data_IF_084399667317
#
_entry.id   IF_084399667317
#
_cell.length_a   1.000
_cell.length_b   1.000
_cell.length_c   1.000
_cell.angle_alpha   90.00
_cell.angle_beta   90.00
_cell.angle_gamma   90.00
#
_symmetry.space_group_name_H-M   'P 1'
#
loop_
_entity.id
_entity.type
_entity.pdbx_description
1 polymer ?
#
# COMPACT_ATOMS: atom_id res chain seq x y z
N UNK A 1 16.35 -16.86 2.55
CA UNK A 1 15.29 -16.91 1.56
C UNK A 1 14.52 -15.72 1.42
N UNK A 2 15.07 -14.47 0.41
CA UNK A 2 14.84 -12.88 0.79
C UNK A 2 13.08 -12.87 0.79
N UNK A 3 12.38 -14.05 0.03
CA UNK A 3 10.88 -13.92 -0.36
C UNK A 3 10.15 -14.01 1.77
N UNK A 4 10.49 -14.68 2.36
CA UNK A 4 9.89 -14.35 3.65
C UNK A 4 9.55 -13.29 3.84
N UNK A 5 10.43 -12.46 4.16
CA UNK A 5 10.13 -10.94 4.51
C UNK A 5 9.74 -10.31 4.07
N UNK A 6 8.89 -9.78 2.89
CA UNK A 6 7.98 -8.92 2.53
C UNK A 6 6.49 -9.31 2.08
N UNK A 7 5.87 -10.50 2.49
CA UNK A 7 4.85 -10.80 2.41
C UNK A 7 4.47 -11.14 4.18
N UNK A 8 3.37 -9.63 4.52
CA UNK A 8 2.69 -9.62 5.82
C UNK A 8 1.99 -11.03 6.11
N UNK A 9 2.25 -12.14 6.69
CA UNK A 9 1.52 -12.81 7.10
C UNK A 9 -0.06 -12.77 7.68
N UNK A 10 0.03 -11.85 8.32
CA UNK A 10 -1.39 -11.04 8.62
C UNK A 10 -2.29 -10.19 7.47
N UNK A 11 -1.34 -10.03 6.97
CA UNK A 11 -2.42 -9.34 5.13
C UNK A 11 -3.17 -10.75 4.52
N UNK A 12 -2.00 -12.22 4.40
CA UNK A 12 -2.31 -13.12 4.10
C UNK A 12 -3.81 -13.87 4.96
N UNK A 13 -3.75 -13.67 6.15
CA UNK A 13 -4.91 -13.90 7.00
C UNK A 13 -6.21 -13.69 6.96
N UNK A 14 -6.14 -12.24 7.00
CA UNK A 14 -7.14 -11.51 6.84
C UNK A 14 -7.48 -11.24 4.86
N UNK A 15 -6.66 -11.88 4.39
CA UNK A 15 -7.72 -11.82 3.13
C UNK A 15 -8.49 -13.32 2.89
N UNK A 16 -7.78 -13.91 3.57
CA UNK A 16 -8.46 -15.57 3.88
C UNK A 16 -9.66 -15.40 4.66
N UNK A 17 -9.43 -14.42 5.55
CA UNK A 17 -10.89 -14.87 6.50
C UNK A 17 -12.12 -13.96 5.56
N UNK A 18 -12.10 -12.72 4.84
CA UNK A 18 -12.55 -11.84 3.83
C UNK A 18 -13.02 -12.84 2.94
N UNK A 19 -12.18 -13.90 2.36
CA UNK A 19 -12.40 -14.56 0.66
C UNK A 19 -13.79 -15.63 1.88
N UNK A 20 -13.67 -16.11 3.30
CA UNK A 20 -14.48 -16.77 4.21
C UNK A 20 -15.95 -15.78 4.70
N UNK A 21 -15.81 -14.99 4.88
CA UNK A 21 -16.91 -13.58 5.24
C UNK A 21 -17.67 -13.48 4.06
N UNK A 22 -17.43 -13.02 2.70
CA UNK A 22 -17.99 -13.01 1.98
C UNK A 22 -18.57 -14.45 0.96
N UNK A 23 -18.45 -15.39 1.03
CA UNK A 23 -18.77 -16.36 0.74
C UNK A 23 -20.12 -16.73 2.00
N UNK A 24 -19.82 -17.19 3.20
CA UNK A 24 -20.83 -16.81 3.65
C UNK A 24 -22.02 -16.37 4.02
N UNK A 25 -21.57 -14.75 3.34
CA UNK A 25 -22.73 -13.99 3.20
C UNK A 25 -23.59 -13.88 1.60
N UNK A 26 -23.07 -14.97 0.81
CA UNK A 26 -23.64 -15.34 -0.27
C UNK A 26 -23.42 -13.90 -1.22
N UNK A 27 -22.17 -13.72 -1.18
CA UNK A 27 -21.39 -12.34 -1.80
C UNK A 27 -20.46 -12.67 -2.87
N UNK A 28 -21.13 -14.11 -4.10
CA UNK A 28 -19.97 -14.72 -4.23
C UNK A 28 -19.48 -14.10 -5.78
N UNK A 29 -19.96 -13.13 -6.65
CA UNK A 29 -19.51 -12.25 -7.38
C UNK A 29 -18.56 -11.51 -6.49
N UNK A 30 -18.60 -10.79 -5.26
CA UNK A 30 -17.01 -9.69 -5.17
C UNK A 30 -16.08 -10.49 -4.32
N UNK A 31 -16.83 -12.35 -4.11
CA UNK A 31 -15.70 -12.70 -3.56
C UNK A 31 -14.84 -13.57 -4.42
N UNK A 32 -14.74 -13.82 -5.84
CA UNK A 32 -14.12 -13.98 -6.76
C UNK A 32 -13.63 -13.03 -7.33
N UNK A 33 -14.12 -12.08 -7.24
CA UNK A 33 -13.53 -10.42 -8.17
C UNK A 33 -12.20 -10.13 -6.72
N UNK A 34 -12.38 -10.17 -5.23
CA UNK A 34 -11.70 -10.49 -4.55
C UNK A 34 -10.27 -11.10 -4.73
N UNK A 35 -10.97 -12.37 -4.51
CA UNK A 35 -9.61 -13.78 -5.12
C UNK A 35 -8.66 -13.31 -6.52
N UNK A 36 -9.13 -12.58 -7.46
CA UNK A 36 -8.51 -12.66 -8.19
C UNK A 36 -7.48 -11.47 -8.01
N UNK A 37 -8.31 -10.33 -7.90
CA UNK A 37 -7.29 -9.42 -7.01
C UNK A 37 -6.33 -9.82 -6.75
N UNK A 38 -6.22 -10.22 -4.95
CA UNK A 38 -5.69 -10.75 -4.47
C UNK A 38 -4.37 -11.84 -4.87
N UNK A 39 -4.68 -12.26 -5.92
CA UNK A 39 -3.38 -13.05 -6.78
C UNK A 39 -2.84 -12.69 -7.11
N UNK A 40 -3.60 -11.20 -8.14
CA UNK A 40 -2.47 -10.62 -8.72
C UNK A 40 -1.43 -9.62 -7.77
N UNK A 41 -2.05 -8.94 -6.61
CA UNK A 41 -1.58 -8.39 -5.73
C UNK A 41 -0.37 -9.62 -4.77
N UNK A 42 -0.40 -10.77 -5.28
CA UNK A 42 0.28 -11.87 -4.42
C UNK A 42 1.79 -11.68 -5.50
N UNK A 43 1.02 -11.78 -6.32
CA UNK A 43 2.20 -12.25 -7.38
C UNK A 43 3.22 -11.17 -7.49
N UNK A 44 2.47 -9.98 -7.73
CA UNK A 44 3.19 -8.71 -7.54
C UNK A 44 4.02 -8.61 -6.85
N UNK A 45 3.71 -8.82 -5.32
CA UNK A 45 4.54 -8.65 -4.19
C UNK A 45 5.67 -9.47 -4.19
N UNK A 46 5.61 -10.70 -4.43
CA UNK A 46 6.69 -11.86 -5.03
C UNK A 46 7.39 -11.09 -5.69
N UNK A 47 7.22 -10.97 -7.22
CA UNK A 47 7.96 -10.50 -8.40
C UNK A 47 8.64 -9.14 -7.89
N UNK A 48 8.03 -8.46 -7.65
CA UNK A 48 8.97 -7.20 -6.77
C UNK A 48 9.79 -6.96 -5.71
N UNK A 49 9.42 -8.08 -4.78
CA UNK A 49 10.22 -8.42 -3.67
C UNK A 49 11.65 -8.00 -3.30
N UNK A 50 12.77 -8.77 -4.60
CA UNK A 50 13.77 -8.65 -5.20
C UNK A 50 14.43 -7.58 -5.97
N UNK A 51 13.26 -6.45 -6.46
CA UNK A 51 13.69 -5.49 -6.88
C UNK A 51 13.72 -4.53 -5.98
N UNK A 52 15.05 -3.35 -6.20
CA UNK A 52 15.31 -2.55 -5.98
C UNK A 52 14.26 -1.08 -5.96
N UNK A 53 14.10 -1.15 -7.34
CA UNK A 53 13.59 -0.01 -8.67
C UNK A 53 12.29 -0.99 -9.29
N UNK A 54 11.01 0.18 -9.62
CA UNK A 54 10.37 -0.61 -10.26
C UNK A 54 9.47 0.30 -11.24
N UNK A 55 8.91 0.48 -12.35
CA UNK A 55 8.48 1.46 -13.28
C UNK A 55 7.18 1.81 -12.30
N UNK A 56 7.12 3.31 -12.50
CA UNK A 56 6.32 4.17 -11.56
C UNK A 56 4.88 3.54 -12.39
N UNK A 57 4.54 3.24 -12.99
CA UNK A 57 3.29 3.29 -13.55
C UNK A 57 2.61 1.41 -13.00
N UNK A 58 4.20 0.83 -13.03
CA UNK A 58 3.33 -0.37 -11.91
C UNK A 58 3.35 -0.54 -10.84
N UNK A 59 4.26 -0.24 -10.32
CA UNK A 59 4.07 0.62 -8.63
C UNK A 59 2.65 1.42 -8.54
N UNK A 60 2.11 2.23 -9.17
CA UNK A 60 0.83 2.86 -9.11
C UNK A 60 0.07 1.76 -9.65
N UNK A 61 -0.22 0.89 -10.38
CA UNK A 61 -0.82 0.07 -10.40
C UNK A 61 -1.08 -1.23 -9.06
N UNK A 62 0.08 -1.53 -8.55
CA UNK A 62 -0.08 -2.44 -8.01
C UNK A 62 -1.19 -1.42 -6.82
N UNK A 63 -0.18 0.02 -6.25
CA UNK A 63 -0.90 0.29 -5.04
C UNK A 63 -2.48 0.17 -5.32
N UNK A 64 -3.18 0.81 -6.69
CA UNK A 64 -4.67 0.62 -6.90
C UNK A 64 -5.34 -0.84 -6.44
N UNK A 65 -4.80 -1.50 -6.61
CA UNK A 65 -5.20 -2.94 -6.63
C UNK A 65 -4.99 -3.62 -5.17
N UNK A 66 -4.16 -3.09 -4.29
CA UNK A 66 -3.78 -3.46 -3.03
C UNK A 66 -4.91 -2.19 -1.81
N UNK A 67 -4.88 -1.41 -2.42
CA UNK A 67 -6.08 -0.42 -1.70
C UNK A 67 -7.30 -0.68 -2.48
N UNK A 68 -7.89 -1.08 -3.37
CA UNK A 68 -9.11 -2.25 -3.82
C UNK A 68 -9.25 -3.02 -2.29
N UNK A 69 -8.47 -4.22 -2.51
CA UNK A 69 -8.67 -5.14 -1.45
C UNK A 69 -8.85 -4.49 0.32
N UNK A 70 -7.90 -3.81 0.31
CA UNK A 70 -8.07 -3.31 1.75
C UNK A 70 -9.46 -2.25 2.00
N UNK A 71 -10.04 -1.88 1.30
CA UNK A 71 -11.36 -1.13 0.63
C UNK A 71 -12.52 -2.42 1.33
N UNK A 72 -12.35 -3.68 0.32
CA UNK A 72 -13.49 -4.81 0.58
C UNK A 72 -13.06 -5.30 2.22
N UNK A 73 -12.07 -5.26 2.40
CA UNK A 73 -11.72 -5.71 3.84
C UNK A 73 -12.12 -5.35 4.86
N UNK A 74 -12.20 -3.95 4.81
CA UNK A 74 -12.80 -2.84 5.67
C UNK A 74 -14.30 -2.66 5.31
N UNK A 75 -14.80 -3.22 4.50
CA UNK A 75 -16.29 -3.47 4.61
C UNK A 75 -17.00 -1.49 4.49
N UNK A 76 -15.87 -1.15 3.90
CA UNK A 76 -16.57 0.84 3.44
C UNK A 76 -16.29 1.80 4.89
N UNK A 77 -15.05 1.00 5.46
CA UNK A 77 -14.53 1.65 6.78
C UNK A 77 -12.91 2.48 5.86
N UNK A 78 -13.18 2.76 4.87
CA UNK A 78 -11.64 2.65 4.27
C UNK A 78 -12.33 3.35 2.80
N UNK A 79 -11.71 4.51 2.41
CA UNK A 79 -12.30 5.60 1.12
C UNK A 79 -10.61 5.46 1.10
N UNK A 80 -9.85 6.29 -0.19
CA UNK A 80 -8.85 6.40 -0.93
C UNK A 80 -8.90 7.18 -2.07
N UNK A 81 -8.75 8.23 -2.19
CA UNK A 81 -8.25 9.23 -3.61
C UNK A 81 -6.88 8.41 -4.23
N UNK A 82 -6.57 8.14 -5.14
CA UNK A 82 -5.42 8.22 -6.08
C UNK A 82 -5.12 9.30 -7.29
N UNK A 83 -4.52 9.98 -7.16
CA UNK A 83 -4.48 11.24 -8.20
C UNK A 83 -2.91 10.94 -8.76
N UNK A 84 -2.76 10.90 -10.26
CA UNK A 84 -1.70 10.72 -10.70
C UNK A 84 -1.65 11.52 -11.75
N UNK A 85 -1.02 12.56 -12.25
CA UNK A 85 -0.15 13.27 -13.07
C UNK A 85 -0.22 12.50 -14.63
N UNK A 86 -0.18 13.00 -15.47
CA UNK A 86 -0.13 12.08 -16.68
C UNK A 86 1.63 11.79 -16.50
N UNK A 87 1.42 10.58 -16.05
CA UNK A 87 2.98 10.01 -15.60
C UNK A 87 2.95 9.10 -17.04
N UNK A 88 3.98 9.47 -17.80
CA UNK A 88 4.38 8.71 -19.25
C UNK A 88 4.95 7.63 -18.93
N UNK A 89 4.76 6.38 -19.70
CA UNK A 89 5.46 5.20 -19.68
C UNK A 89 6.98 5.43 -19.21
N UNK A 90 7.30 6.17 -19.87
CA UNK A 90 8.49 6.45 -19.74
C UNK A 90 9.16 7.18 -18.31
N UNK A 91 8.26 7.49 -17.97
CA UNK A 91 8.38 8.29 -16.50
C UNK A 91 8.82 7.54 -15.16
N UNK A 92 10.61 6.97 -15.30
CA UNK A 92 11.50 7.18 -14.04
C UNK A 92 10.74 5.79 -13.29
N UNK A 93 11.72 5.76 -12.52
CA UNK A 93 11.63 4.41 -11.63
C UNK A 93 11.52 4.57 -10.45
N UNK A 94 10.74 4.00 -9.59
CA UNK A 94 10.60 4.35 -8.30
C UNK A 94 10.74 3.39 -7.09
N UNK A 95 11.34 3.35 -5.69
CA UNK A 95 11.74 2.46 -5.03
C UNK A 95 10.42 1.29 -4.84
N UNK A 96 11.12 0.07 -4.95
CA UNK A 96 9.82 -1.15 -5.42
C UNK A 96 9.18 -1.21 -3.85
N UNK A 97 7.95 -1.47 -3.66
CA UNK A 97 7.14 -1.51 -2.89
C UNK A 97 7.19 -0.43 -1.80
N UNK A 98 7.65 0.87 -1.73
CA UNK A 98 8.19 1.89 -1.07
C UNK A 98 6.61 2.39 -0.24
N UNK A 99 5.96 2.81 -1.44
CA UNK A 99 4.48 3.35 -0.37
C UNK A 99 3.51 2.54 0.09
N UNK A 100 3.61 1.23 -0.01
CA UNK A 100 2.76 0.41 1.10
C UNK A 100 3.04 0.47 2.17
N UNK A 101 4.09 0.80 2.79
CA UNK A 101 4.43 0.57 4.53
C UNK A 101 3.60 1.98 4.68
N UNK A 102 3.62 2.91 4.18
CA UNK A 102 3.35 4.26 4.67
C UNK A 102 1.60 4.11 4.94
N UNK A 103 0.89 3.30 3.60
CA UNK A 103 -0.45 2.95 3.56
C UNK A 103 -1.03 1.96 4.80
N UNK A 104 0.04 1.13 5.27
CA UNK A 104 -0.44 0.56 5.94
C UNK A 104 -0.49 0.76 7.42
N UNK A 105 0.73 1.93 7.58
CA UNK A 105 0.61 2.87 8.84
C UNK A 105 -0.44 3.19 8.89
N UNK A 106 -1.16 4.24 7.91
CA UNK A 106 -2.30 5.29 7.67
C UNK A 106 -3.70 4.12 7.77
N UNK A 107 -3.50 3.14 7.51
CA UNK A 107 -4.72 2.53 8.06
C UNK A 107 -4.85 1.53 9.13
N UNK A 108 -3.20 1.05 9.94
CA UNK A 108 -3.39 1.18 11.09
C UNK A 108 -3.88 1.51 11.99
N UNK A 109 -3.30 3.25 11.92
CA UNK A 109 -3.18 4.34 12.51
C UNK A 109 -4.38 5.23 12.85
N UNK A 110 -4.71 5.22 11.53
CA UNK A 110 -6.03 6.37 11.38
C UNK A 110 -7.05 5.95 12.43
N UNK A 111 -8.06 6.86 11.55
CA UNK A 111 -9.51 7.52 12.97
C UNK A 111 -10.39 5.41 13.36
N UNK A 112 -10.44 5.55 14.55
CA UNK A 112 -11.04 4.33 15.30
C UNK A 112 -12.29 4.33 15.14
N UNK A 113 -13.32 3.42 15.15
CA UNK A 113 -14.84 3.41 14.63
C UNK A 113 -15.23 4.43 15.75
N UNK A 114 -16.81 4.69 15.16
CA UNK A 114 -16.99 4.78 14.16
C UNK A 114 -16.75 5.75 12.65
N UNK A 115 -15.33 6.29 13.19
CA UNK A 115 -14.95 6.74 11.45
C UNK A 115 -14.61 6.32 10.76
N UNK A 116 -14.57 6.87 9.54
CA UNK A 116 -13.56 6.45 8.06
C UNK A 116 -12.40 6.72 8.12
N UNK A 117 -11.20 5.95 7.22
CA UNK A 117 -10.29 5.60 6.96
C UNK A 117 -10.58 6.66 6.07
N UNK A 118 -9.72 7.64 5.69
CA UNK A 118 -9.77 8.78 4.50
C UNK A 118 -7.78 8.28 4.36
N UNK A 119 -7.64 8.44 2.98
CA UNK A 119 -6.56 8.29 2.65
C UNK A 119 -6.01 9.20 1.31
N UNK A 120 -5.28 10.19 1.00
CA UNK A 120 -5.62 11.25 -0.31
C UNK A 120 -4.20 10.36 -0.66
N UNK A 121 -3.49 9.91 -2.28
CA UNK A 121 -2.26 9.86 -2.16
C UNK A 121 -2.27 10.84 -3.90
N UNK A 122 -1.13 11.09 -3.54
CA UNK A 122 -0.83 11.71 -5.17
C UNK A 122 0.44 11.55 -5.22
N UNK A 123 0.40 11.48 -6.95
CA UNK A 123 1.83 11.56 -7.50
C UNK A 123 1.79 12.75 -8.67
N UNK A 124 2.64 13.37 -8.53
CA UNK A 124 3.26 14.82 -9.21
C UNK A 124 4.15 14.85 -9.34
N UNK A 125 4.10 15.24 -11.27
CA UNK A 125 5.75 15.40 -11.58
C UNK A 125 6.33 16.64 -11.53
N UNK A 126 7.23 16.80 -10.87
CA UNK A 126 7.86 18.33 -11.10
C UNK A 126 9.26 17.76 -12.02
N UNK A 127 9.62 18.95 -12.98
CA UNK A 127 10.70 18.66 -13.62
C UNK A 127 10.82 17.12 -13.80
N UNK A 128 11.97 16.72 -13.52
CA UNK A 128 12.73 15.40 -13.62
C UNK A 128 12.55 14.39 -12.47
N UNK A 129 11.99 15.10 -11.71
CA UNK A 129 11.30 14.23 -10.05
C UNK A 129 9.61 14.08 -10.07
N UNK A 130 9.03 12.75 -9.79
CA UNK A 130 7.86 11.93 -9.62
C UNK A 130 8.21 12.76 -7.64
N UNK A 131 7.23 13.67 -7.11
CA UNK A 131 6.57 13.95 -5.86
C UNK A 131 5.96 13.40 -5.20
N UNK A 132 5.62 12.47 -4.11
CA UNK A 132 4.86 11.26 -4.07
C UNK A 132 4.35 11.79 -2.66
N UNK A 133 3.10 11.92 -2.43
CA UNK A 133 2.42 12.24 -1.20
C UNK A 133 1.27 11.38 -0.81
N UNK A 134 1.49 11.20 0.99
CA UNK A 134 0.25 10.03 1.42
C UNK A 134 -0.29 10.66 2.47
N UNK A 135 -1.60 11.26 2.58
CA UNK A 135 -2.16 11.70 3.41
C UNK A 135 -3.68 11.42 4.27
N UNK A 136 -3.43 11.02 5.49
CA UNK A 136 -4.76 10.29 6.29
C UNK A 136 -5.38 11.55 7.20
N UNK A 137 -6.41 10.77 7.81
CA UNK A 137 -7.48 11.94 8.22
C UNK A 137 -7.09 11.16 10.02
N UNK A 138 -6.14 10.39 10.06
CA UNK A 138 -5.70 9.90 11.29
C UNK A 138 -5.30 11.32 12.47
N UNK A 139 -5.14 10.39 13.56
CA UNK A 139 -4.79 11.77 14.60
C UNK A 139 -3.64 12.41 14.73
N UNK A 140 -2.72 11.82 13.65
CA UNK A 140 -1.36 12.03 13.84
C UNK A 140 -0.61 11.75 14.60
N UNK A 141 0.78 11.88 14.68
CA UNK A 141 2.16 11.32 15.66
C UNK A 141 2.03 11.95 16.89
N UNK A 142 1.38 11.31 18.07
CA UNK A 142 2.14 11.99 19.23
C UNK A 142 3.22 12.70 19.60
N UNK A 143 3.16 13.97 19.87
CA UNK A 143 4.38 14.49 20.58
C UNK A 143 5.68 14.12 20.93
N UNK A 144 5.16 13.35 21.75
CA UNK A 144 5.64 12.14 22.49
C UNK A 144 6.82 11.46 21.90
N UNK A 145 6.31 11.18 20.11
CA UNK A 145 6.91 10.17 19.63
C UNK A 145 7.38 10.78 18.33
N UNK A 146 8.59 12.26 18.64
CA UNK A 146 9.39 12.89 18.04
C UNK A 146 10.39 12.10 17.76
N UNK A 147 10.53 10.50 17.81
CA UNK A 147 11.60 9.62 16.69
C UNK A 147 10.65 8.76 15.89
N UNK A 148 10.06 9.13 15.03
CA UNK A 148 9.46 8.53 13.96
C UNK A 148 9.82 6.93 13.19
N UNK A 149 11.21 6.65 14.37
CA UNK A 149 12.02 5.23 14.28
C UNK A 149 11.79 3.91 14.23
N UNK A 150 10.64 4.10 15.35
CA UNK A 150 9.96 2.75 15.97
C UNK A 150 8.96 2.28 15.31
N UNK A 151 8.55 3.01 14.09
CA UNK A 151 7.58 1.99 13.23
C UNK A 151 8.55 0.99 12.30
N UNK A 152 8.38 -0.46 12.37
CA UNK A 152 9.30 -1.40 11.06
C UNK A 152 9.13 -0.89 9.67
N UNK A 153 7.52 -0.99 9.45
CA UNK A 153 7.08 -0.31 8.33
C UNK A 153 8.10 1.41 8.01
N UNK A 154 8.17 2.00 8.50
CA UNK A 154 8.96 3.27 8.29
C UNK A 154 10.50 3.15 8.37
N UNK A 155 11.16 1.99 9.24
CA UNK A 155 12.37 2.26 8.79
C UNK A 155 12.59 1.16 7.63
N UNK A 156 12.00 0.41 7.42
CA UNK A 156 11.92 -0.46 5.98
C UNK A 156 11.62 0.54 4.57
N UNK A 157 11.32 1.90 5.04
CA UNK A 157 11.09 2.71 3.51
C UNK A 157 12.72 3.62 3.84
N UNK A 158 12.65 3.81 4.81
CA UNK A 158 14.15 4.36 5.20
C UNK A 158 15.75 3.61 4.28
N UNK A 159 15.40 2.34 5.08
CA UNK A 159 16.78 1.41 4.33
C UNK A 159 16.30 1.79 2.67
N UNK A 160 15.28 1.78 2.18
CA UNK A 160 15.32 1.43 0.81
C UNK A 160 15.88 2.49 0.50
N UNK A 161 15.30 4.01 0.74
CA UNK A 161 15.70 4.98 0.65
C UNK A 161 17.22 4.95 0.26
N UNK A 162 17.55 4.87 1.49
CA UNK A 162 19.29 4.68 1.66
C UNK A 162 20.04 4.39 0.81
N UNK A 163 20.03 3.03 0.58
CA UNK A 163 20.35 1.78 -0.62
C UNK A 163 20.01 2.58 -1.93
N UNK A 164 19.14 3.29 -2.19
CA UNK A 164 19.23 3.63 -3.77
C UNK A 164 19.67 5.06 -3.64
N UNK A 165 19.51 6.04 -2.83
CA UNK A 165 21.06 7.03 -3.07
C UNK A 165 22.28 6.66 -3.10
N UNK A 166 22.67 5.49 -2.99
CA UNK A 166 24.03 5.13 -3.06
C UNK A 166 24.23 4.50 -4.08
N UNK A 167 23.10 4.04 -5.21
CA UNK A 167 23.82 3.55 -6.47
C UNK A 167 24.24 4.89 -7.63
#
# INVERSE_FOLDING_TARGET
SAWKANINPHFLYNSFNTIQSLFSSNKFQIANEFISNFSDVLRRTIDNSGLLMNPSKEEITYLKQYLELECVKRNGRLNYTLECDDIPESYGMIPSLIIQPIIENSIKHGPKKPNICIIEIKFEKQDNVIRTSVKDNGPGFPESMKDYTNSKGLQLVRDKIRIVEQI
#
